data_IF_702381797823
#
_entry.id   IF_702381797823
#
_cell.length_a   1.000
_cell.length_b   1.000
_cell.length_c   1.000
_cell.angle_alpha   90.00
_cell.angle_beta   90.00
_cell.angle_gamma   90.00
#
_symmetry.space_group_name_H-M   'P 1'
#
loop_
_entity.id
_entity.type
_entity.pdbx_description
1 polymer ?
#
# COMPACT_ATOMS: atom_id res chain seq x y z
N UNK A 1 -5.84 -23.67 13.28
CA UNK A 1 -6.63 -22.36 12.44
C UNK A 1 -5.61 -21.82 11.34
N UNK A 2 -6.57 -22.08 10.04
CA UNK A 2 -6.27 -21.30 8.91
C UNK A 2 -6.63 -19.74 9.02
N UNK A 3 -5.35 -19.29 8.51
CA UNK A 3 -5.18 -17.56 8.26
C UNK A 3 -6.33 -17.41 7.42
N UNK A 4 -6.61 -15.91 7.66
CA UNK A 4 -7.62 -15.25 7.01
C UNK A 4 -7.37 -15.58 5.18
N UNK A 5 -8.38 -15.58 4.70
CA UNK A 5 -8.57 -15.32 3.29
C UNK A 5 -8.22 -13.83 2.94
N UNK A 6 -7.57 -13.81 1.66
CA UNK A 6 -7.42 -11.96 0.56
C UNK A 6 -8.21 -11.61 1.29
N UNK A 7 -9.17 -12.00 0.95
CA UNK A 7 -10.64 -10.68 1.05
C UNK A 7 -10.85 -10.23 1.91
N UNK A 8 -10.93 -11.25 3.19
CA UNK A 8 -10.73 -10.75 4.53
C UNK A 8 -9.78 -9.82 4.72
N UNK A 9 -8.85 -9.90 5.06
CA UNK A 9 -7.47 -9.37 5.35
C UNK A 9 -7.88 -7.85 4.77
N UNK A 10 -8.28 -8.18 3.40
CA UNK A 10 -8.39 -6.50 2.54
C UNK A 10 -9.00 -5.46 3.00
N UNK A 11 -10.62 -6.07 3.44
CA UNK A 11 -11.28 -5.41 3.92
C UNK A 11 -11.44 -4.85 5.09
N UNK A 12 -10.44 -5.65 6.02
CA UNK A 12 -9.80 -5.09 7.59
C UNK A 12 -8.80 -4.48 7.31
N UNK A 13 -7.58 -4.16 6.44
CA UNK A 13 -6.91 -3.39 5.86
C UNK A 13 -7.46 -2.01 5.21
N UNK A 14 -8.92 -2.10 4.46
CA UNK A 14 -9.15 -0.59 4.06
C UNK A 14 -9.86 -0.21 5.35
N UNK A 15 -10.23 -0.28 6.18
CA UNK A 15 -10.97 -0.38 7.36
C UNK A 15 -9.98 0.52 8.24
N UNK A 16 -9.44 0.12 8.08
CA UNK A 16 -8.01 0.16 9.18
C UNK A 16 -7.10 1.91 8.42
N UNK A 17 -6.69 1.54 7.24
CA UNK A 17 -6.16 2.73 6.72
C UNK A 17 -6.96 3.54 6.32
N UNK A 18 -8.35 3.39 5.93
CA UNK A 18 -9.44 4.74 5.28
C UNK A 18 -10.33 5.08 6.00
N UNK A 19 -10.41 4.19 6.88
CA UNK A 19 -11.68 4.60 8.14
C UNK A 19 -13.18 3.82 7.32
N UNK A 20 -14.46 4.22 8.56
CA UNK A 20 -15.47 3.91 8.22
C UNK A 20 -16.31 3.77 6.41
N UNK A 21 -15.23 5.30 5.66
CA UNK A 21 -16.14 5.41 4.58
C UNK A 21 -14.51 5.23 3.51
N UNK A 22 -13.98 4.49 3.82
CA UNK A 22 -12.73 4.12 3.20
C UNK A 22 -13.12 3.02 1.67
N UNK A 23 -13.90 2.39 1.82
CA UNK A 23 -14.61 1.49 0.61
C UNK A 23 -15.27 2.31 0.03
N UNK A 24 -15.62 3.95 -0.06
CA UNK A 24 -16.50 4.68 -0.90
C UNK A 24 -15.14 5.81 -1.89
N UNK A 25 -14.27 5.14 -1.49
CA UNK A 25 -13.17 6.08 -1.72
C UNK A 25 -12.72 5.34 -3.27
N UNK A 26 -13.71 6.01 -4.58
CA UNK A 26 -13.32 5.35 -5.41
C UNK A 26 -11.71 5.88 -6.28
N UNK A 27 -11.12 6.75 -5.66
CA UNK A 27 -9.68 7.44 -5.84
C UNK A 27 -8.82 7.17 -5.77
N UNK A 28 -8.90 5.72 -5.14
CA UNK A 28 -7.55 5.10 -3.90
C UNK A 28 -7.47 3.58 -4.57
N UNK A 29 -6.23 3.84 -5.46
CA UNK A 29 -5.71 2.43 -6.23
C UNK A 29 -4.67 1.42 -4.76
N UNK A 30 -4.77 0.20 -5.28
CA UNK A 30 -4.64 -0.44 -4.06
C UNK A 30 -3.60 -1.69 -4.80
N UNK A 31 -2.74 -2.15 -4.10
CA UNK A 31 -1.61 -3.08 -4.10
C UNK A 31 -1.71 -4.29 -2.89
N UNK A 32 -1.13 -5.49 -2.94
CA UNK A 32 -1.02 -5.98 -2.10
C UNK A 32 -0.28 -6.84 -1.97
N UNK A 33 0.59 -7.48 -0.72
CA UNK A 33 2.25 -8.35 -1.00
C UNK A 33 1.49 -9.27 0.03
N UNK A 34 2.01 -10.75 -0.22
CA UNK A 34 2.18 -11.82 0.57
C UNK A 34 3.64 -11.92 1.83
N UNK A 35 3.28 -11.61 2.94
CA UNK A 35 4.57 -11.71 3.82
C UNK A 35 4.28 -12.71 4.70
N UNK A 36 4.77 -13.96 4.07
CA UNK A 36 4.83 -15.34 4.81
C UNK A 36 3.21 -15.49 5.22
N UNK A 37 2.99 -15.52 5.99
CA UNK A 37 1.64 -15.81 6.34
C UNK A 37 0.17 -14.81 6.56
N UNK A 38 1.02 -13.47 6.59
CA UNK A 38 0.73 -12.17 6.68
C UNK A 38 0.44 -11.59 5.20
N UNK A 39 -0.27 -10.08 5.61
CA UNK A 39 -0.41 -9.71 4.75
C UNK A 39 0.15 -8.04 4.65
N UNK A 40 0.59 -7.39 3.43
CA UNK A 40 1.01 -5.77 3.67
C UNK A 40 -0.32 -5.29 2.46
N UNK A 41 -1.20 -4.38 3.00
CA UNK A 41 -1.55 -3.15 2.05
C UNK A 41 -1.10 -2.20 1.69
N UNK A 42 -1.23 -2.12 0.71
CA UNK A 42 -0.83 -0.24 -0.17
C UNK A 42 -1.94 0.02 -0.56
N UNK A 43 -2.48 1.63 0.08
CA UNK A 43 -3.33 1.91 -0.42
C UNK A 43 -2.86 3.65 -1.06
N UNK A 44 -3.01 3.92 -2.47
CA UNK A 44 -2.17 4.85 -3.72
C UNK A 44 -3.13 6.29 -3.44
N UNK A 45 -2.62 7.06 -3.35
CA UNK A 45 -3.66 8.48 -3.72
C UNK A 45 -3.12 9.19 -5.07
N UNK A 46 -3.36 9.16 -5.65
CA UNK A 46 -2.68 10.22 -6.62
C UNK A 46 -3.48 11.75 -6.59
N UNK A 47 -3.04 12.59 -6.64
CA UNK A 47 -3.58 13.68 -7.04
C UNK A 47 -2.55 14.87 -8.15
N UNK A 48 -2.95 15.13 -9.35
CA UNK A 48 -3.04 16.80 -10.19
C UNK A 48 -2.88 17.96 -9.83
N UNK A 49 -2.25 18.43 -10.29
CA UNK A 49 -2.15 20.17 -10.55
C UNK A 49 -1.44 20.79 -11.13
N UNK A 50 -0.96 22.07 -10.80
CA UNK A 50 -0.48 22.59 -11.78
C UNK A 50 0.93 22.86 -11.99
N UNK A 51 1.40 22.61 -10.60
CA UNK A 51 2.87 21.99 -10.74
C UNK A 51 3.00 20.66 -10.53
N UNK A 52 2.15 19.62 -11.07
CA UNK A 52 2.95 18.12 -11.52
C UNK A 52 1.73 17.51 -10.18
N UNK A 53 2.56 16.38 -9.95
CA UNK A 53 1.86 15.28 -8.96
C UNK A 53 2.34 14.95 -7.56
N UNK A 54 1.55 14.44 -6.69
CA UNK A 54 1.49 13.71 -5.41
C UNK A 54 0.70 12.86 -5.18
N UNK A 55 1.94 11.59 -4.90
CA UNK A 55 1.70 10.20 -4.66
C UNK A 55 1.62 10.39 -3.08
N UNK A 56 0.37 9.97 -2.86
CA UNK A 56 -0.10 9.25 -1.06
C UNK A 56 0.06 8.06 -0.61
N UNK A 57 1.20 7.39 -0.06
CA UNK A 57 0.69 5.61 -0.18
C UNK A 57 0.47 5.31 1.69
N UNK A 58 -0.34 5.19 1.51
CA UNK A 58 -0.60 4.35 3.12
C UNK A 58 -0.55 2.75 3.26
N UNK A 59 -0.05 2.34 4.02
CA UNK A 59 0.33 1.06 3.93
C UNK A 59 -0.58 0.54 5.70
N UNK A 60 -1.09 -0.79 5.17
CA UNK A 60 -1.57 -1.64 6.57
C UNK A 60 -1.03 -2.88 6.50
N UNK A 61 -0.94 -2.91 7.82
CA UNK A 61 -0.37 -4.42 7.62
C UNK A 61 -1.43 -5.80 8.55
N UNK A 62 -1.74 -6.80 8.09
CA UNK A 62 -2.96 -7.57 8.67
C UNK A 62 -2.17 -8.99 8.85
N UNK A 63 -2.06 -9.29 10.14
CA UNK A 63 -1.91 -10.90 10.33
C UNK A 63 -2.44 -11.92 10.19
N UNK A 64 -1.97 -13.22 10.10
CA UNK A 64 -2.85 -14.48 9.92
C UNK A 64 -4.37 -14.48 10.29
N UNK A 65 -4.38 -13.90 11.96
CA UNK A 65 -5.74 -13.84 12.35
C UNK A 65 -6.43 -12.68 11.64
N UNK A 66 -6.16 -12.10 10.91
CA UNK A 66 -6.95 -10.91 10.18
C UNK A 66 -6.86 -9.71 11.10
N UNK A 67 -6.09 -9.33 11.95
CA UNK A 67 -5.87 -8.06 12.79
C UNK A 67 -4.71 -7.36 12.28
N UNK A 68 -5.39 -5.75 11.75
CA UNK A 68 -4.98 -4.94 11.45
C UNK A 68 -4.05 -4.34 12.21
N UNK A 69 -2.45 -4.78 12.49
CA UNK A 69 -1.73 -4.01 13.39
C UNK A 69 -1.64 -2.54 13.18
N UNK A 70 -1.84 -1.83 14.26
CA UNK A 70 -0.97 -0.58 14.44
C UNK A 70 -0.55 0.20 13.65
N UNK A 71 1.25 -0.65 14.04
CA UNK A 71 2.25 0.19 13.35
C UNK A 71 2.55 -0.96 12.25
N UNK A 72 3.39 -1.26 11.07
CA UNK A 72 3.88 -2.33 10.28
C UNK A 72 4.97 -2.78 11.18
N UNK A 73 5.34 -4.09 11.21
CA UNK A 73 6.88 -4.79 11.67
C UNK A 73 7.90 -3.76 11.54
N UNK A 74 8.90 -3.43 12.43
CA UNK A 74 9.83 -2.63 11.70
C UNK A 74 10.80 -3.05 10.96
N UNK A 75 11.09 -4.52 10.74
CA UNK A 75 11.67 -5.32 9.94
C UNK A 75 11.01 -4.83 8.36
N UNK A 76 10.19 -5.00 8.25
CA UNK A 76 9.40 -4.83 6.56
C UNK A 76 9.25 -3.15 6.49
N UNK A 77 9.10 -2.48 7.39
CA UNK A 77 8.75 -0.95 7.72
C UNK A 77 10.39 -0.69 7.40
N UNK A 78 11.67 -0.79 7.42
CA UNK A 78 12.64 -0.89 6.99
C UNK A 78 13.10 -0.98 5.72
N UNK A 79 12.71 -2.41 5.32
CA UNK A 79 12.70 -3.16 3.98
C UNK A 79 11.73 -2.21 2.85
N UNK A 80 10.64 -1.68 3.06
CA UNK A 80 9.93 -0.77 2.16
C UNK A 80 10.89 0.89 2.10
N UNK A 81 11.34 1.45 3.00
CA UNK A 81 11.55 2.72 3.55
C UNK A 81 13.18 2.54 2.35
N UNK A 82 14.00 1.50 2.52
CA UNK A 82 15.09 1.44 1.69
C UNK A 82 15.14 1.42 0.22
N UNK A 83 13.87 0.42 0.41
CA UNK A 83 13.18 0.45 -1.51
C UNK A 83 13.00 1.69 -2.11
N UNK A 84 11.92 2.26 -1.16
CA UNK A 84 11.39 3.72 -2.00
C UNK A 84 12.67 4.84 -1.57
N UNK A 85 13.57 4.99 -0.85
CA UNK A 85 14.63 5.83 -0.70
C UNK A 85 15.46 5.69 -2.16
N UNK A 86 16.02 4.45 -2.59
CA UNK A 86 16.41 3.56 -3.12
C UNK A 86 16.29 4.39 -4.76
N UNK A 87 15.09 3.71 -4.84
CA UNK A 87 14.30 2.61 -6.04
C UNK A 87 13.27 3.22 -7.07
N UNK A 88 12.79 4.37 -6.44
CA UNK A 88 11.75 4.51 -6.74
C UNK A 88 11.73 6.02 -7.64
N UNK A 89 12.06 6.82 -7.67
CA UNK A 89 13.32 7.58 -9.05
C UNK A 89 13.35 6.81 -10.24
N UNK A 90 14.40 5.70 -9.93
CA UNK A 90 14.69 5.01 -11.03
C UNK A 90 13.50 4.58 -11.91
N UNK A 91 12.59 3.92 -10.95
CA UNK A 91 11.46 3.27 -11.46
C UNK A 91 10.09 4.43 -12.43
N UNK A 92 10.42 5.71 -11.49
CA UNK A 92 9.24 6.73 -12.18
C UNK A 92 10.09 6.88 -13.21
N UNK A 93 11.50 7.34 -13.68
CA UNK A 93 12.55 7.39 -15.12
C UNK A 93 11.91 6.40 -15.69
N UNK A 94 12.22 5.01 -15.65
CA UNK A 94 11.80 4.14 -16.27
C UNK A 94 10.60 3.87 -17.19
N UNK A 95 9.69 4.15 -16.08
CA UNK A 95 8.19 3.90 -16.38
C UNK A 95 7.60 5.63 -17.57
N UNK A 96 7.84 6.50 -17.02
CA UNK A 96 8.30 7.75 -17.98
C UNK A 96 8.13 7.79 -18.95
N UNK A 97 9.87 7.56 -19.06
CA UNK A 97 10.86 7.68 -20.04
C UNK A 97 9.97 6.61 -21.55
N UNK A 98 9.61 5.78 -20.89
CA UNK A 98 8.97 4.72 -21.76
C UNK A 98 7.42 5.12 -22.48
N UNK A 99 6.60 6.11 -21.84
CA UNK A 99 5.63 6.36 -22.30
C UNK A 99 5.76 7.94 -23.08
N UNK A 100 7.11 8.04 -23.17
CA UNK A 100 7.05 9.86 -23.78
C UNK A 100 7.99 9.85 -25.06
N UNK A 101 8.24 8.49 -25.46
CA UNK A 101 9.17 7.97 -26.26
C UNK A 101 8.12 7.76 -27.51
#
# INVERSE_FOLDING_TARGET
MSCVDEQTAEKVAKRKALGRLGALKRSVASFRVRVGDDWLFGFVKTKFGDEGFHVAVKLSYVDCKGIALEKIPPEIAEKVRKYVEENVAALLGRELGGLLK
#
